data_IF_500843956603
#
_entry.id   IF_500843956603
#
_cell.length_a   1.000
_cell.length_b   1.000
_cell.length_c   1.000
_cell.angle_alpha   90.00
_cell.angle_beta   90.00
_cell.angle_gamma   90.00
#
_symmetry.space_group_name_H-M   'P 1'
#
loop_
_entity.id
_entity.type
_entity.pdbx_description
1 polymer ?
#
# COMPACT_ATOMS: atom_id res chain seq x y z
N UNK A 1 -10.12 -11.83 1.77
CA UNK A 1 -11.34 -13.22 2.22
C UNK A 1 -11.95 -12.93 3.52
N UNK A 2 -12.65 -14.60 3.80
CA UNK A 2 -13.42 -14.96 4.64
C UNK A 2 -13.04 -16.15 5.17
N UNK A 3 -14.14 -16.45 6.30
CA UNK A 3 -13.80 -17.77 6.71
C UNK A 3 -14.91 -19.43 5.57
N UNK A 4 -14.97 -18.65 4.64
CA UNK A 4 -15.61 -19.73 3.47
C UNK A 4 -14.46 -19.21 2.41
N UNK A 5 -15.12 -19.99 1.60
CA UNK A 5 -14.00 -20.45 0.17
C UNK A 5 -15.04 -18.84 -0.55
N UNK A 6 -13.61 -18.52 -1.74
CA UNK A 6 -14.15 -17.22 -2.75
C UNK A 6 -15.45 -17.87 -3.13
N UNK A 7 -16.30 -17.31 -3.07
CA UNK A 7 -17.77 -18.01 -3.50
C UNK A 7 -17.65 -17.03 -5.02
N UNK A 8 -17.69 -18.07 -6.09
CA UNK A 8 -18.22 -17.52 -7.45
C UNK A 8 -19.98 -17.46 -7.92
N UNK A 9 -20.38 -17.97 -6.90
CA UNK A 9 -22.30 -17.99 -7.27
C UNK A 9 -22.57 -16.71 -8.08
N UNK A 10 -22.29 -15.48 -7.65
CA UNK A 10 -23.14 -14.10 -7.81
C UNK A 10 -22.27 -13.40 -9.38
N UNK A 11 -21.43 -14.41 -9.85
CA UNK A 11 -21.01 -13.99 -11.47
C UNK A 11 -21.43 -14.73 -12.79
N UNK A 12 -21.16 -13.82 -13.47
CA UNK A 12 -21.22 -14.88 -14.96
C UNK A 12 -20.86 -16.34 -15.08
N UNK A 13 -21.01 -16.85 -15.93
CA UNK A 13 -20.38 -18.25 -16.12
C UNK A 13 -19.05 -18.09 -16.96
N UNK A 14 -18.65 -17.09 -17.73
CA UNK A 14 -17.68 -16.94 -18.14
C UNK A 14 -16.68 -16.06 -17.47
N UNK A 15 -16.98 -15.60 -16.40
CA UNK A 15 -16.13 -14.75 -15.38
C UNK A 15 -15.63 -15.78 -14.14
N UNK A 16 -16.73 -17.21 -14.02
CA UNK A 16 -16.18 -17.91 -13.06
C UNK A 16 -15.22 -18.85 -13.88
N UNK A 17 -15.69 -19.35 -15.04
CA UNK A 17 -14.63 -20.20 -15.37
C UNK A 17 -13.22 -19.45 -15.95
N UNK A 18 -12.97 -18.47 -16.09
CA UNK A 18 -11.76 -17.44 -16.32
C UNK A 18 -11.46 -17.35 -14.58
N UNK A 19 -12.03 -17.37 -13.82
CA UNK A 19 -11.61 -17.17 -12.43
C UNK A 19 -10.97 -19.21 -11.63
N UNK A 20 -11.52 -19.93 -12.54
CA UNK A 20 -11.08 -21.37 -11.95
C UNK A 20 -9.97 -21.24 -12.64
N UNK A 21 -9.92 -21.07 -14.07
CA UNK A 21 -8.75 -21.07 -15.11
C UNK A 21 -7.06 -20.72 -14.31
N UNK A 22 -7.65 -19.40 -13.93
CA UNK A 22 -6.87 -18.74 -13.55
C UNK A 22 -5.83 -18.60 -11.63
N UNK A 23 -6.83 -19.13 -10.93
CA UNK A 23 -6.46 -18.90 -9.61
C UNK A 23 -6.84 -20.27 -9.23
N UNK A 24 -6.91 -21.91 -9.84
CA UNK A 24 -7.37 -23.15 -9.51
C UNK A 24 -6.55 -24.01 -10.18
N UNK A 25 -4.98 -23.95 -9.50
CA UNK A 25 -3.98 -25.00 -9.99
C UNK A 25 -4.10 -26.36 -9.66
N UNK A 26 -5.00 -26.89 -8.70
CA UNK A 26 -5.18 -27.91 -8.09
C UNK A 26 -6.47 -28.24 -8.03
N UNK A 27 -7.46 -29.54 -8.84
CA UNK A 27 -9.01 -29.35 -8.58
C UNK A 27 -8.96 -29.23 -6.93
N UNK A 28 -8.18 -29.93 -6.12
CA UNK A 28 -8.60 -29.56 -4.21
C UNK A 28 -8.87 -28.61 -4.25
N UNK A 29 -8.30 -27.03 -4.42
CA UNK A 29 -8.90 -25.73 -4.91
C UNK A 29 -9.99 -25.43 -4.37
N UNK A 30 -10.78 -26.25 -5.71
CA UNK A 30 -12.01 -25.94 -5.88
C UNK A 30 -13.10 -26.50 -4.75
N UNK A 31 -14.06 -25.62 -4.13
CA UNK A 31 -14.78 -25.92 -2.58
C UNK A 31 -16.18 -25.41 -3.49
N UNK A 32 -17.22 -26.21 -3.77
CA UNK A 32 -18.76 -25.83 -4.26
C UNK A 32 -18.48 -25.13 -5.55
N UNK A 33 -19.08 -24.47 -5.39
CA UNK A 33 -18.80 -22.90 -6.83
C UNK A 33 -17.80 -22.08 -6.44
N UNK A 34 -16.87 -22.43 -5.75
CA UNK A 34 -15.46 -21.35 -5.26
C UNK A 34 -14.40 -21.99 -4.86
N UNK A 35 -13.89 -21.29 -4.29
CA UNK A 35 -12.04 -21.76 -3.85
C UNK A 35 -11.73 -21.26 -2.86
N UNK A 36 -11.49 -22.75 -2.84
CA UNK A 36 -11.19 -22.92 -1.16
C UNK A 36 -9.71 -22.32 -0.53
N UNK A 37 -9.02 -21.26 -0.68
CA UNK A 37 -7.81 -20.54 -0.56
C UNK A 37 -8.11 -19.44 -0.17
N UNK A 38 -6.84 -19.34 0.89
CA UNK A 38 -6.62 -18.26 1.87
C UNK A 38 -5.82 -16.50 0.97
N UNK A 39 -5.86 -15.29 1.13
CA UNK A 39 -5.79 -14.53 0.36
C UNK A 39 -3.75 -15.04 -0.23
N UNK A 40 -3.09 -15.04 0.68
CA UNK A 40 -1.55 -15.22 0.37
C UNK A 40 -1.85 -16.32 -0.75
N UNK A 41 -1.71 -17.69 -0.47
CA UNK A 41 -1.75 -18.35 -1.70
C UNK A 41 -2.70 -18.31 -2.53
N UNK A 42 -3.54 -17.42 -2.72
CA UNK A 42 -4.37 -17.05 -4.07
C UNK A 42 -3.65 -15.92 -5.09
N UNK A 43 -2.40 -15.41 -4.19
CA UNK A 43 -1.67 -14.01 -5.04
C UNK A 43 -0.28 -14.81 -5.05
N UNK A 44 0.00 -15.99 -4.92
CA UNK A 44 1.62 -17.15 -5.27
C UNK A 44 2.28 -16.46 -4.15
N UNK A 45 1.96 -15.89 -2.84
CA UNK A 45 2.93 -15.18 -2.10
C UNK A 45 3.38 -13.71 -2.24
N UNK A 46 3.04 -13.33 -3.91
CA UNK A 46 3.36 -11.75 -4.03
C UNK A 46 2.58 -10.58 -3.43
N UNK A 47 4.13 -10.43 -2.31
CA UNK A 47 3.77 -9.25 -1.68
C UNK A 47 2.98 -7.83 -2.21
N UNK A 48 3.64 -7.82 -2.88
CA UNK A 48 3.20 -6.95 -3.76
C UNK A 48 1.42 -6.20 -4.15
N UNK A 49 1.37 -7.45 -4.80
CA UNK A 49 -0.11 -8.01 -5.33
C UNK A 49 -0.82 -7.56 -4.02
N UNK A 50 -0.61 -8.65 -2.76
CA UNK A 50 -0.83 -8.53 -1.91
C UNK A 50 -1.34 -6.91 -0.86
N UNK A 51 0.05 -6.31 -1.17
CA UNK A 51 -0.03 -4.60 -0.21
C UNK A 51 -1.07 -4.20 -1.37
N UNK A 52 -1.11 -4.29 -2.49
CA UNK A 52 -1.86 -3.57 -3.51
C UNK A 52 -3.37 -3.78 -3.37
N UNK A 53 -3.91 -5.00 -3.54
CA UNK A 53 -5.12 -5.49 -2.56
C UNK A 53 -5.66 -5.04 -1.37
N UNK A 54 -4.88 -5.14 -0.50
CA UNK A 54 -5.27 -4.26 0.44
C UNK A 54 -5.39 -2.93 1.10
N UNK A 55 -4.62 -2.20 -0.20
CA UNK A 55 -4.72 -0.75 -0.57
C UNK A 55 -6.01 -0.31 -0.95
N UNK A 56 -6.51 -0.97 -1.63
CA UNK A 56 -7.56 -1.14 -2.50
C UNK A 56 -9.13 -1.21 -1.23
N UNK A 57 -8.85 -2.30 -0.59
CA UNK A 57 -9.79 -2.26 0.60
C UNK A 57 -9.72 -1.67 1.21
N UNK A 58 -8.75 -0.64 1.96
CA UNK A 58 -9.06 0.36 2.57
C UNK A 58 -9.09 1.84 2.34
N UNK A 59 -8.80 2.22 1.12
CA UNK A 59 -9.66 2.94 0.32
C UNK A 59 -10.67 3.13 -0.56
N UNK A 60 -11.41 1.65 -0.61
CA UNK A 60 -12.52 1.66 -1.16
C UNK A 60 -13.66 2.33 -0.25
N UNK A 61 -14.89 2.66 -0.98
CA UNK A 61 -16.11 3.14 -0.02
C UNK A 61 -16.45 1.78 1.14
N UNK A 62 -16.72 1.98 2.42
CA UNK A 62 -16.63 0.86 3.13
C UNK A 62 -16.09 0.87 4.65
N UNK A 63 -16.31 0.16 5.14
CA UNK A 63 -15.66 -0.56 6.34
C UNK A 63 -14.80 -1.75 6.21
N UNK A 64 -13.41 -1.60 6.18
CA UNK A 64 -12.76 -3.21 5.82
C UNK A 64 -12.67 -3.78 6.76
N UNK A 65 -13.00 -4.93 6.42
CA UNK A 65 -12.77 -6.53 7.08
C UNK A 65 -11.62 -7.31 6.95
N UNK A 66 -10.66 -7.44 7.34
CA UNK A 66 -9.68 -8.37 7.30
C UNK A 66 -9.66 -9.74 8.29
N UNK A 67 -9.26 -10.67 7.33
CA UNK A 67 -9.71 -12.32 7.80
C UNK A 67 -8.08 -12.23 8.51
N UNK A 68 -8.72 -12.74 10.03
CA UNK A 68 -6.73 -13.18 11.11
C UNK A 68 -6.05 -14.09 9.85
N UNK A 69 -4.93 -13.54 10.47
CA UNK A 69 -3.85 -14.29 9.30
C UNK A 69 -3.38 -13.52 8.42
N UNK A 70 -4.31 -12.68 8.04
CA UNK A 70 -4.18 -12.24 6.57
C UNK A 70 -3.04 -11.24 6.49
N UNK A 71 -2.72 -10.85 7.80
CA UNK A 71 -2.23 -9.90 8.33
C UNK A 71 -0.93 -10.02 8.79
N UNK A 72 -0.83 -11.28 8.21
CA UNK A 72 1.03 -11.90 7.80
C UNK A 72 1.03 -12.50 6.76
N UNK A 73 0.29 -12.70 5.72
CA UNK A 73 -0.08 -13.84 5.19
C UNK A 73 -0.04 -14.96 5.08
N UNK A 74 -0.62 -15.20 6.18
CA UNK A 74 -0.75 -16.86 6.40
C UNK A 74 -1.36 -17.70 5.55
N UNK A 75 -0.51 -19.27 5.24
CA UNK A 75 -1.63 -20.01 4.22
C UNK A 75 -2.66 -20.76 4.31
N UNK A 76 -2.57 -21.75 3.57
CA UNK A 76 -3.94 -22.57 3.40
C UNK A 76 -3.41 -24.19 3.68
N UNK A 77 -4.43 -24.96 3.97
CA UNK A 77 -4.22 -26.09 3.84
C UNK A 77 -5.44 -27.23 3.20
N UNK A 78 -5.06 -27.25 1.67
CA UNK A 78 -6.25 -27.48 1.29
C UNK A 78 -6.66 -28.99 1.20
N UNK A 79 -5.74 -30.36 2.15
CA UNK A 79 -6.02 -31.05 2.08
C UNK A 79 -6.75 -31.56 3.77
N UNK A 80 -7.28 -30.37 4.26
CA UNK A 80 -8.02 -30.35 5.00
C UNK A 80 -9.01 -30.20 4.47
N UNK A 81 -10.24 -30.97 5.08
CA UNK A 81 -11.75 -31.32 4.67
C UNK A 81 -12.77 -29.90 5.17
N UNK A 82 -13.46 -29.60 3.56
CA UNK A 82 -14.67 -29.14 3.53
C UNK A 82 -13.81 -27.36 3.64
N UNK A 83 -13.97 -26.61 4.45
CA UNK A 83 -13.92 -24.93 5.04
C UNK A 83 -12.99 -24.64 6.00
N UNK A 84 -12.06 -26.13 6.38
CA UNK A 84 -11.43 -25.88 7.33
C UNK A 84 -9.99 -25.58 6.40
N UNK A 85 -9.86 -25.55 5.72
CA UNK A 85 -8.56 -25.26 4.63
C UNK A 85 -8.08 -23.75 4.91
N UNK A 86 -9.06 -22.66 5.06
CA UNK A 86 -8.19 -21.07 5.61
C UNK A 86 -8.56 -21.20 7.22
N UNK A 87 -8.91 -22.16 7.84
CA UNK A 87 -9.35 -22.24 9.51
C UNK A 87 -8.13 -22.41 10.48
N UNK A 88 -7.42 -22.66 9.98
CA UNK A 88 -6.03 -23.26 10.30
C UNK A 88 -5.87 -22.29 12.21
N UNK A 89 -5.02 -23.06 12.90
CA UNK A 89 -4.80 -22.14 13.67
C UNK A 89 -3.58 -21.12 13.68
N UNK A 90 -3.90 -19.45 14.86
CA UNK A 90 -3.47 -18.42 13.95
C UNK A 90 -1.89 -19.12 14.33
N UNK A 91 -1.09 -18.34 13.78
CA UNK A 91 0.62 -18.00 14.31
C UNK A 91 1.36 -17.31 15.00
N UNK A 92 1.84 -17.40 16.36
CA UNK A 92 1.44 -16.35 17.45
C UNK A 92 3.61 -16.43 17.82
N UNK A 93 4.03 -17.48 17.43
CA UNK A 93 5.74 -18.03 17.76
C UNK A 93 5.90 -19.39 16.98
N UNK A 94 7.44 -19.01 16.71
CA UNK A 94 7.95 -20.75 16.36
C UNK A 94 8.08 -21.95 17.27
N UNK A 95 7.24 -21.37 18.43
CA UNK A 95 7.06 -22.56 19.13
C UNK A 95 6.33 -23.59 19.04
N UNK A 96 5.87 -24.28 19.87
CA UNK A 96 5.09 -25.42 20.17
C UNK A 96 4.00 -25.19 19.29
N UNK A 97 2.92 -26.23 18.58
CA UNK A 97 1.93 -25.79 17.92
C UNK A 97 1.68 -24.24 17.43
N UNK A 98 2.50 -23.56 16.81
CA UNK A 98 2.51 -22.04 16.22
C UNK A 98 2.68 -21.17 17.99
N UNK A 99 2.65 -21.55 18.92
CA UNK A 99 2.18 -20.86 20.24
C UNK A 99 0.99 -20.40 20.53
N UNK A 100 0.10 -21.57 19.21
CA UNK A 100 -1.37 -21.13 19.59
C UNK A 100 -2.04 -22.23 20.70
N UNK A 101 -1.45 -23.02 21.21
CA UNK A 101 -1.53 -23.97 22.65
C UNK A 101 -0.58 -24.51 23.04
N UNK A 102 -0.88 -24.58 24.36
CA UNK A 102 0.24 -26.09 24.79
C UNK A 102 -0.25 -27.76 25.20
N UNK A 103 -1.70 -27.65 24.94
CA UNK A 103 -2.16 -28.80 24.25
C UNK A 103 -1.29 -30.00 23.70
N UNK A 104 -1.85 -31.25 23.72
CA UNK A 104 -0.55 -32.36 22.49
C UNK A 104 -1.72 -32.24 21.21
N UNK A 105 -0.46 -32.18 20.48
CA UNK A 105 -0.66 -31.79 18.70
C UNK A 105 -2.50 -32.70 18.50
N UNK A 106 -2.21 -33.91 18.94
CA UNK A 106 -3.72 -34.46 18.82
C UNK A 106 -4.72 -34.00 19.24
N UNK A 107 -4.62 -33.02 20.08
CA UNK A 107 -5.70 -32.25 20.65
C UNK A 107 -6.28 -31.21 20.13
N UNK A 108 -5.68 -30.81 19.20
CA UNK A 108 -6.34 -29.67 18.85
C UNK A 108 -7.02 -29.84 17.69
N UNK A 109 -7.95 -28.37 17.50
CA UNK A 109 -9.29 -28.26 17.06
C UNK A 109 -8.93 -28.87 15.16
N UNK A 110 -7.61 -28.15 14.70
CA UNK A 110 -7.13 -28.07 13.48
C UNK A 110 -5.83 -28.29 13.34
N UNK A 111 -5.19 -28.92 12.57
CA UNK A 111 -3.46 -28.71 13.05
C UNK A 111 -3.04 -27.02 12.26
N UNK A 112 -1.92 -26.86 12.80
CA UNK A 112 -1.53 -25.44 12.12
C UNK A 112 -0.52 -25.47 10.93
N UNK A 113 -0.42 -24.57 10.23
CA UNK A 113 0.97 -24.58 9.35
C UNK A 113 2.37 -25.49 9.27
N UNK A 114 2.43 -26.36 8.34
CA UNK A 114 3.81 -26.59 9.04
C UNK A 114 5.19 -26.77 7.66
N UNK A 115 4.38 -26.58 6.43
CA UNK A 115 4.78 -26.41 5.38
C UNK A 115 6.23 -25.16 5.30
N UNK A 116 7.06 -25.57 4.20
CA UNK A 116 8.02 -24.45 4.52
C UNK A 116 7.64 -23.14 4.25
N UNK A 117 7.09 -23.01 3.30
CA UNK A 117 6.35 -21.61 2.78
C UNK A 117 5.65 -20.53 3.97
N UNK A 118 4.19 -21.29 4.49
CA UNK A 118 3.68 -20.55 5.28
C UNK A 118 3.50 -21.08 6.44
N UNK A 119 4.14 -22.44 6.79
CA UNK A 119 4.42 -23.13 8.46
C UNK A 119 4.97 -21.65 9.45
N UNK A 120 4.15 -22.44 10.66
CA UNK A 120 4.38 -21.23 12.15
C UNK A 120 5.68 -20.99 11.82
N UNK A 121 6.29 -21.60 11.54
CA UNK A 121 8.48 -21.63 11.85
C UNK A 121 8.71 -20.20 10.77
N UNK A 122 8.29 -20.12 9.39
CA UNK A 122 8.12 -19.46 8.72
C UNK A 122 7.52 -17.73 8.71
N UNK A 123 6.12 -18.44 9.19
CA UNK A 123 5.36 -16.86 9.39
C UNK A 123 4.42 -17.00 10.56
N UNK A 124 4.67 -16.29 11.76
CA UNK A 124 4.42 -15.52 12.77
C UNK A 124 4.70 -14.71 13.19
N UNK A 125 3.41 -14.54 14.11
CA UNK A 125 3.41 -12.93 14.84
C UNK A 125 4.40 -12.61 15.54
N UNK A 126 5.27 -13.33 16.17
CA UNK A 126 6.66 -12.65 17.04
C UNK A 126 8.23 -12.61 16.27
N UNK A 127 7.74 -12.99 15.26
CA UNK A 127 9.35 -12.90 14.11
C UNK A 127 8.71 -11.59 13.40
N UNK A 128 7.30 -11.46 12.67
CA UNK A 128 6.66 -10.51 12.14
C UNK A 128 6.78 -8.92 13.17
N UNK A 129 6.39 -9.08 14.62
CA UNK A 129 7.09 -7.98 15.27
C UNK A 129 8.29 -7.48 15.11
N UNK A 130 9.26 -8.36 14.97
CA UNK A 130 10.78 -8.16 15.30
C UNK A 130 11.47 -7.57 13.94
N UNK A 131 10.66 -7.74 12.98
CA UNK A 131 10.87 -7.11 11.56
C UNK A 131 10.27 -5.95 11.16
N UNK A 132 10.75 -4.82 11.10
CA UNK A 132 10.02 -3.31 10.75
C UNK A 132 10.04 -3.38 9.77
N UNK A 133 10.13 -3.97 8.21
CA UNK A 133 9.86 -4.00 7.26
C UNK A 133 8.85 -4.82 6.63
N UNK A 134 8.13 -5.74 7.91
CA UNK A 134 7.37 -7.36 7.62
C UNK A 134 5.46 -6.69 7.39
N UNK A 135 5.61 -7.36 6.68
CA UNK A 135 3.98 -6.96 6.19
C UNK A 135 2.95 -6.68 6.89
N UNK A 136 3.07 -7.01 8.30
CA UNK A 136 2.34 -7.03 9.49
C UNK A 136 2.52 -5.27 9.85
N UNK A 137 4.00 -4.90 10.01
CA UNK A 137 3.89 -3.49 10.31
C UNK A 137 3.59 -3.06 9.04
N UNK A 138 3.98 -3.09 8.03
CA UNK A 138 3.36 -2.35 6.57
C UNK A 138 1.65 -2.20 6.77
N UNK A 139 0.97 -3.23 7.17
CA UNK A 139 -0.61 -3.59 7.79
C UNK A 139 -1.06 -2.14 8.82
N UNK A 140 -0.31 -2.05 9.56
CA UNK A 140 -0.45 -1.38 11.07
C UNK A 140 -0.10 -0.37 10.45
N UNK A 141 0.69 -0.02 9.67
CA UNK A 141 1.11 1.82 8.81
C UNK A 141 -0.46 2.06 8.39
N UNK A 142 -1.04 1.26 7.26
CA UNK A 142 -1.89 1.58 6.59
C UNK A 142 -2.86 1.77 7.00
N UNK A 143 -3.06 0.68 7.85
CA UNK A 143 -4.51 1.20 9.18
C UNK A 143 -4.50 2.32 9.69
N UNK A 144 -2.95 2.98 10.26
CA UNK A 144 -3.28 4.25 11.19
C UNK A 144 -3.07 5.16 10.22
N UNK A 145 -2.26 5.39 9.09
CA UNK A 145 -2.80 6.34 7.74
C UNK A 145 -4.19 6.88 7.44
N UNK A 146 -5.14 4.89 7.17
CA UNK A 146 -6.52 5.38 7.10
C UNK A 146 -7.33 5.83 8.18
N UNK A 147 -6.94 5.84 9.46
CA UNK A 147 -7.92 5.91 10.58
C UNK A 147 -7.41 7.74 10.39
N UNK A 148 -6.38 8.30 10.03
CA UNK A 148 -6.59 9.52 10.54
C UNK A 148 -7.34 10.62 9.18
N UNK A 149 -7.77 9.31 7.83
CA UNK A 149 -8.63 10.25 7.07
C UNK A 149 -10.23 9.53 7.17
N UNK A 150 -10.93 10.07 7.46
CA UNK A 150 -12.55 9.50 7.08
C UNK A 150 -12.54 9.62 6.30
N UNK A 151 -12.75 10.17 5.27
CA UNK A 151 -13.02 10.34 3.73
C UNK A 151 -13.20 8.67 2.92
N UNK A 152 -11.98 8.14 3.89
CA UNK A 152 -12.04 6.34 3.13
C UNK A 152 -13.33 5.88 3.50
N UNK A 153 -14.10 6.21 4.74
CA UNK A 153 -14.95 5.21 5.16
C UNK A 153 -16.48 5.96 4.67
N UNK A 154 -16.43 7.47 5.02
CA UNK A 154 -17.67 8.09 4.57
C UNK A 154 -17.90 9.15 3.42
N UNK A 155 -16.69 9.04 2.67
CA UNK A 155 -16.47 10.04 1.53
C UNK A 155 -17.39 9.58 0.22
N UNK A 156 -17.35 10.43 -0.61
CA UNK A 156 -17.76 10.21 -2.15
C UNK A 156 -16.86 9.67 -2.77
N UNK A 157 -17.56 8.61 -3.91
CA UNK A 157 -16.41 7.93 -4.33
C UNK A 157 -16.39 8.35 -6.31
N UNK A 158 -15.71 8.98 -6.68
CA UNK A 158 -15.52 9.83 -7.73
C UNK A 158 -14.58 9.13 -8.88
N UNK A 159 -15.20 8.11 -9.52
CA UNK A 159 -13.81 7.40 -10.19
C UNK A 159 -12.70 8.62 -11.66
N UNK A 160 -11.93 8.94 -11.30
CA UNK A 160 -11.47 9.62 -12.36
C UNK A 160 -10.97 8.18 -13.71
N UNK A 161 -11.23 9.23 -14.31
CA UNK A 161 -10.72 8.92 -16.16
C UNK A 161 -9.41 8.99 -16.60
N UNK A 162 -8.77 7.88 -16.78
CA UNK A 162 -7.58 7.13 -17.33
C UNK A 162 -7.25 6.59 -18.63
N UNK A 163 -6.57 7.23 -19.31
CA UNK A 163 -6.51 6.29 -20.95
C UNK A 163 -6.37 5.03 -20.53
N UNK A 164 -5.21 4.48 -19.50
CA UNK A 164 -4.96 3.74 -19.11
C UNK A 164 -5.98 2.40 -18.80
N UNK A 165 -6.44 1.49 -18.83
CA UNK A 165 -7.07 0.43 -18.29
C UNK A 165 -6.75 -0.23 -17.12
N UNK A 166 -4.81 -0.54 -17.35
CA UNK A 166 -4.28 -0.61 -16.18
C UNK A 166 -4.15 -0.20 -15.03
N UNK A 167 -4.70 1.11 -15.07
CA UNK A 167 -4.38 1.76 -13.78
C UNK A 167 -6.11 2.12 -13.39
N UNK A 168 -5.97 1.84 -12.11
CA UNK A 168 -7.38 2.48 -11.78
C UNK A 168 -7.14 3.65 -11.07
N UNK A 169 -8.09 5.02 -11.02
CA UNK A 169 -7.99 6.23 -9.99
C UNK A 169 -9.10 7.12 -9.70
N UNK A 170 -9.31 7.04 -8.86
CA UNK A 170 -10.43 7.64 -8.21
C UNK A 170 -10.23 8.54 -6.93
N UNK A 171 -11.41 9.56 -6.54
CA UNK A 171 -11.04 10.24 -5.69
C UNK A 171 -12.11 10.40 -4.53
N UNK A 172 -11.64 10.30 -3.19
CA UNK A 172 -12.36 10.01 -2.02
C UNK A 172 -12.68 11.62 -1.51
N UNK A 173 -14.25 11.82 -1.85
CA UNK A 173 -14.21 13.66 -0.97
C UNK A 173 -15.29 13.42 0.30
N UNK A 174 -14.84 14.35 0.96
CA UNK A 174 -15.86 14.66 2.01
C UNK A 174 -17.07 14.96 1.87
N UNK A 175 -18.21 14.36 2.38
CA UNK A 175 -19.78 14.89 1.86
C UNK A 175 -19.58 16.09 2.16
N UNK A 176 -20.16 16.99 1.35
CA UNK A 176 -20.49 18.34 1.97
C UNK A 176 -21.79 18.03 2.65
N UNK A 177 -21.42 18.29 4.41
CA UNK A 177 -22.54 18.61 5.46
C UNK A 177 -23.55 19.78 4.96
N UNK A 178 -24.58 19.37 4.87
CA UNK A 178 -25.90 20.42 4.50
C UNK A 178 -25.73 21.40 5.39
N UNK A 179 -24.60 21.95 5.23
CA UNK A 179 -24.64 23.70 5.74
C UNK A 179 -25.64 24.54 5.64
N UNK A 180 -26.71 24.45 4.67
CA UNK A 180 -27.48 25.15 3.79
C UNK A 180 -28.51 24.69 4.12
N UNK A 181 -29.48 24.16 4.49
CA UNK A 181 -30.89 23.64 4.93
C UNK A 181 -31.19 24.17 6.58
N UNK A 182 -31.27 25.48 6.90
CA UNK A 182 -31.70 25.77 8.10
C UNK A 182 -33.24 25.85 8.04
N UNK A 183 -34.38 25.40 8.04
CA UNK A 183 -35.67 25.79 8.34
C UNK A 183 -36.02 24.55 9.37
N UNK A 184 -35.85 25.37 10.91
CA UNK A 184 -37.00 25.01 11.66
C UNK A 184 -37.51 23.37 11.94
N UNK A 185 -36.60 22.74 12.69
CA UNK A 185 -37.35 21.97 14.07
C UNK A 185 -36.60 22.30 15.53
N UNK A 186 -37.42 22.43 16.21
CA UNK A 186 -36.80 23.30 17.92
C UNK A 186 -36.74 21.71 18.70
N UNK A 187 -35.75 22.01 19.50
CA UNK A 187 -35.27 21.57 20.94
C UNK A 187 -35.76 20.30 21.20
N UNK A 188 -34.06 19.26 21.37
CA UNK A 188 -34.23 18.45 22.72
C UNK A 188 -32.71 18.91 23.21
N UNK A 189 -32.88 20.05 24.18
CA UNK A 189 -31.37 19.96 25.01
C UNK A 189 -30.81 18.93 25.52
N UNK A 190 -29.35 18.84 24.41
CA UNK A 190 -27.97 18.61 25.42
C UNK A 190 -27.39 19.14 25.55
N UNK A 191 -27.07 19.70 26.25
CA UNK A 191 -25.46 21.02 26.79
C UNK A 191 -24.26 19.81 26.42
N UNK A 192 -24.00 19.76 25.70
CA UNK A 192 -22.16 19.60 25.42
C UNK A 192 -21.96 21.10 25.12
N UNK A 193 -20.81 21.21 26.19
CA UNK A 193 -19.29 22.25 25.95
C UNK A 193 -18.47 21.14 25.58
N UNK A 194 -17.73 22.23 23.92
CA UNK A 194 -16.80 22.06 23.31
C UNK A 194 -16.96 23.02 22.52
N UNK A 195 -16.82 24.11 22.83
CA UNK A 195 -15.80 25.17 21.76
C UNK A 195 -14.21 24.82 21.20
N UNK A 196 -14.10 24.47 20.12
CA UNK A 196 -13.06 24.80 19.36
C UNK A 196 -12.76 23.24 18.29
N UNK A 197 -12.81 23.37 17.06
CA UNK A 197 -12.31 23.15 15.70
C UNK A 197 -13.94 22.47 15.32
N UNK A 198 -14.42 23.78 14.47
CA UNK A 198 -15.11 23.44 13.07
C UNK A 198 -13.68 22.76 12.28
N UNK A 199 -13.49 21.40 12.52
CA UNK A 199 -12.86 20.55 11.09
C UNK A 199 -13.48 20.80 10.10
N UNK A 200 -13.48 21.75 9.34
CA UNK A 200 -13.66 21.96 7.68
C UNK A 200 -13.78 20.98 7.34
N UNK A 201 -14.78 20.73 6.53
CA UNK A 201 -14.49 19.14 5.72
C UNK A 201 -12.81 18.80 4.80
N UNK A 202 -12.82 17.54 5.46
CA UNK A 202 -11.66 17.24 5.26
C UNK A 202 -11.00 17.46 3.87
N UNK A 203 -9.58 17.68 3.66
CA UNK A 203 -9.42 17.56 2.26
C UNK A 203 -9.60 15.62 1.61
N UNK A 204 -9.98 16.45 -0.54
CA UNK A 204 -10.05 15.37 -0.77
C UNK A 204 -8.96 14.21 -1.04
N UNK A 205 -9.09 12.80 -0.84
CA UNK A 205 -7.58 12.12 -1.15
C UNK A 205 -8.22 11.37 -2.74
N UNK A 206 -6.65 11.70 -3.66
CA UNK A 206 -6.84 10.81 -4.56
C UNK A 206 -6.30 10.05 -4.45
N UNK A 207 -6.86 8.30 -4.95
CA UNK A 207 -5.80 7.53 -4.76
C UNK A 207 -6.01 6.93 -6.41
N UNK A 208 -4.58 6.19 -6.60
CA UNK A 208 -4.05 5.82 -7.73
C UNK A 208 -3.80 4.34 -7.73
N UNK A 209 -3.65 3.45 -8.24
CA UNK A 209 -3.15 2.08 -7.96
C UNK A 209 -3.27 1.28 -9.76
N UNK A 210 -1.87 0.87 -10.00
CA UNK A 210 -1.68 -0.15 -11.07
C UNK A 210 -1.90 -1.70 -10.65
N UNK A 211 -2.21 -2.02 -11.53
CA UNK A 211 -3.26 -3.77 -11.71
C UNK A 211 -2.28 -4.26 -12.34
N UNK A 212 -1.29 -3.54 -13.01
CA UNK A 212 -0.46 -4.41 -13.80
C UNK A 212 0.54 -4.69 -13.15
N UNK A 213 1.14 -6.03 -13.94
CA UNK A 213 2.95 -6.57 -13.39
C UNK A 213 3.71 -6.03 -13.88
N UNK A 214 3.89 -4.92 -14.42
CA UNK A 214 4.69 -3.80 -14.95
C UNK A 214 4.61 -2.77 -14.62
N UNK A 215 5.34 -1.52 -14.87
CA UNK A 215 5.27 -0.26 -14.99
C UNK A 215 4.56 0.29 -15.55
N UNK A 216 3.45 1.45 -15.33
CA UNK A 216 2.65 1.80 -15.85
C UNK A 216 2.41 3.52 -15.91
N UNK A 217 2.43 4.18 -16.84
CA UNK A 217 2.21 5.81 -17.37
C UNK A 217 0.68 6.12 -16.58
N UNK A 218 0.43 6.52 -16.09
CA UNK A 218 -0.95 7.60 -16.47
C UNK A 218 -1.46 8.57 -16.36
N UNK A 219 -2.15 9.18 -17.41
CA UNK A 219 -2.36 10.72 -16.90
C UNK A 219 -3.90 10.72 -16.94
N UNK A 220 -4.39 11.32 -15.66
CA UNK A 220 -5.25 11.88 -14.88
C UNK A 220 -5.85 12.79 -14.99
N UNK A 221 -7.14 12.96 -15.47
CA UNK A 221 -8.07 13.98 -15.85
C UNK A 221 -8.61 14.62 -14.33
N UNK A 222 -7.54 15.64 -13.63
CA UNK A 222 -7.92 16.21 -12.28
C UNK A 222 -8.17 17.77 -12.27
N UNK A 223 -8.83 18.11 -13.47
CA UNK A 223 -8.97 19.32 -13.39
C UNK A 223 -10.10 20.03 -12.48
N UNK A 224 -11.29 19.13 -12.19
CA UNK A 224 -11.85 19.76 -11.11
C UNK A 224 -11.05 20.10 -9.69
N UNK A 225 -10.25 19.48 -9.73
CA UNK A 225 -8.72 20.24 -8.52
C UNK A 225 -7.69 20.91 -8.78
N UNK A 226 -7.68 21.76 -10.07
CA UNK A 226 -6.03 22.54 -10.31
C UNK A 226 -6.33 23.53 -8.90
N UNK A 227 -5.06 23.78 -9.38
CA UNK A 227 -4.32 24.86 -8.15
C UNK A 227 -4.51 23.78 -6.78
N UNK A 228 -4.32 22.64 -6.70
CA UNK A 228 -4.59 22.26 -5.64
C UNK A 228 -3.16 20.97 -5.46
N UNK A 229 -1.95 20.99 -4.17
CA UNK A 229 -0.46 20.17 -4.01
C UNK A 229 -1.44 18.93 -3.71
N UNK A 230 -0.86 17.66 -4.32
CA UNK A 230 -0.65 16.62 -3.73
C UNK A 230 0.19 16.03 -2.67
N UNK A 231 -0.33 15.61 -1.93
CA UNK A 231 0.52 15.32 -0.87
C UNK A 231 0.45 13.87 -0.12
N UNK A 232 1.45 13.07 -0.97
CA UNK A 232 1.43 11.55 -0.42
C UNK A 232 1.33 11.50 1.26
N UNK A 233 0.65 10.03 1.30
CA UNK A 233 -0.21 10.29 2.83
C UNK A 233 0.88 9.30 3.65
N UNK A 234 1.89 8.64 3.23
CA UNK A 234 2.76 7.66 3.80
C UNK A 234 3.76 8.37 4.33
N UNK A 235 4.86 8.97 3.18
CA UNK A 235 5.56 9.50 3.04
C UNK A 235 6.15 11.19 3.26
N UNK A 236 4.38 11.74 3.29
CA UNK A 236 4.33 13.38 2.94
C UNK A 236 4.91 14.09 2.15
N UNK A 237 5.40 13.40 1.20
CA UNK A 237 6.21 14.23 0.24
C UNK A 237 5.04 14.95 -1.04
N UNK A 238 5.39 16.28 -0.81
CA UNK A 238 4.78 17.07 -2.14
C UNK A 238 5.18 16.77 -3.28
N UNK A 239 3.55 16.37 -4.51
CA UNK A 239 4.18 16.40 -5.77
C UNK A 239 3.75 17.59 -6.51
N UNK A 240 4.04 17.99 -7.92
CA UNK A 240 3.81 18.87 -8.56
C UNK A 240 2.37 19.85 -8.58
N UNK A 241 2.22 20.79 -8.31
CA UNK A 241 1.01 21.30 -8.21
C UNK A 241 -0.21 20.69 -9.24
N UNK A 242 -1.34 20.90 -9.55
CA UNK A 242 -2.27 20.10 -10.06
C UNK A 242 -2.80 21.72 -11.54
N UNK A 243 -2.14 21.38 -12.42
CA UNK A 243 -2.29 22.25 -13.54
C UNK A 243 -3.98 22.07 -13.76
N UNK A 244 -4.30 22.97 -15.32
CA UNK A 244 -5.68 22.38 -15.61
C UNK A 244 -5.54 21.62 -17.15
N UNK A 245 -3.79 21.06 -17.25
CA UNK A 245 -4.11 20.08 -18.16
C UNK A 245 -4.31 18.55 -17.13
N UNK A 246 -3.66 17.19 -18.72
CA UNK A 246 -3.77 16.18 -17.29
C UNK A 246 -2.75 15.94 -16.94
N UNK A 247 -3.03 14.72 -15.73
CA UNK A 247 -1.76 14.92 -14.38
C UNK A 247 -1.59 13.69 -14.61
N UNK A 248 -0.04 13.50 -14.96
CA UNK A 248 1.00 12.08 -15.67
C UNK A 248 1.48 12.04 -14.42
N UNK A 249 1.05 10.71 -13.90
CA UNK A 249 1.62 10.01 -12.84
C UNK A 249 2.24 8.61 -13.49
N UNK A 250 3.50 7.73 -12.84
CA UNK A 250 3.76 6.85 -12.86
C UNK A 250 4.41 6.09 -11.96
N UNK A 251 3.84 4.53 -12.25
CA UNK A 251 3.69 3.57 -10.66
C UNK A 251 4.67 2.50 -11.56
N UNK A 252 4.90 2.19 -10.09
CA UNK A 252 5.88 0.40 -10.64
C UNK A 252 4.64 -0.85 -10.65
N UNK A 253 5.14 -1.76 -11.15
CA UNK A 253 4.29 -3.14 -10.99
C UNK A 253 3.41 -2.85 -9.55
N UNK A 254 1.95 -3.25 -10.12
CA UNK A 254 1.62 -3.35 -8.26
C UNK A 254 1.40 -2.14 -7.53
N UNK A 255 2.30 -0.97 -7.92
CA UNK A 255 2.57 0.35 -7.05
C UNK A 255 0.97 0.90 -6.81
N UNK A 256 0.60 1.95 -6.26
CA UNK A 256 -0.18 2.71 -5.41
C UNK A 256 0.27 3.65 -4.96
N UNK A 257 -0.58 4.75 -4.96
CA UNK A 257 -0.16 6.44 -4.58
C UNK A 257 -1.87 6.97 -3.74
N UNK A 258 -2.29 6.95 -2.76
CA UNK A 258 -2.84 7.97 -2.00
C UNK A 258 -2.69 8.95 -1.41
N UNK A 259 -2.82 10.88 -2.46
CA UNK A 259 -2.42 11.57 -2.27
C UNK A 259 -3.92 12.50 -1.88
N UNK A 260 -3.30 12.86 -0.50
CA UNK A 260 -3.88 14.13 0.04
C UNK A 260 -4.29 15.42 -1.08
N UNK A 261 -5.62 15.65 -0.92
CA UNK A 261 -5.11 17.04 -2.08
C UNK A 261 -5.67 18.39 -1.69
N UNK A 262 -4.33 18.93 -0.83
CA UNK A 262 -4.60 19.81 -0.11
C UNK A 262 -4.50 21.56 -1.08
N UNK A 263 -5.78 22.61 -0.64
CA UNK A 263 -5.96 23.13 -1.32
C UNK A 263 -4.57 24.39 -0.53
N UNK A 264 -3.89 25.29 -1.83
CA UNK A 264 -2.65 26.24 -1.02
C UNK A 264 -3.81 27.55 -1.21
N UNK A 265 -3.69 28.39 0.08
CA UNK A 265 -3.99 29.88 -0.18
C UNK A 265 -2.45 30.38 -0.78
N UNK A 266 -3.01 31.51 -1.77
CA UNK A 266 -2.35 32.22 -2.99
C UNK A 266 -1.53 32.80 -2.01
N UNK A 267 -0.08 32.36 -2.06
CA UNK A 267 0.74 33.58 -1.82
C UNK A 267 1.00 34.80 -2.58
N UNK A 268 -0.04 35.76 -2.06
CA UNK A 268 0.29 37.03 -3.34
C UNK A 268 2.01 37.39 -2.59
N UNK A 269 2.78 36.70 -3.83
CA UNK A 269 3.93 37.25 -3.77
C UNK A 269 5.46 36.44 -3.56
N UNK A 270 5.15 35.72 -4.40
CA UNK A 270 6.63 35.43 -4.46
C UNK A 270 7.10 35.70 -6.18
N UNK A 271 7.74 36.09 -6.31
CA UNK A 271 7.91 36.04 -8.03
C UNK A 271 8.63 34.90 -8.52
N UNK A 272 8.13 34.05 -9.63
CA UNK A 272 8.10 32.69 -9.87
C UNK A 272 9.97 32.60 -10.50
N UNK A 273 9.99 31.72 -10.96
CA UNK A 273 11.49 31.57 -11.96
C UNK A 273 11.76 32.14 -13.15
N UNK A 274 11.21 32.63 -13.66
CA UNK A 274 10.86 33.65 -14.53
C UNK A 274 11.83 34.94 -14.28
N UNK A 275 10.97 35.67 -12.99
CA UNK A 275 11.13 36.96 -12.78
C UNK A 275 12.91 37.20 -11.90
N UNK A 276 13.43 36.22 -11.19
CA UNK A 276 14.96 36.26 -10.82
C UNK A 276 16.11 36.32 -11.78
N UNK A 277 15.77 36.05 -13.35
CA UNK A 277 16.57 36.25 -14.08
C UNK A 277 17.16 37.35 -14.57
N UNK A 278 16.43 38.36 -14.32
CA UNK A 278 16.21 39.78 -14.75
C UNK A 278 16.94 41.14 -14.05
N UNK A 279 17.71 40.62 -12.59
CA UNK A 279 18.24 41.54 -11.50
C UNK A 279 19.58 41.25 -11.38
N UNK A 280 20.08 40.50 -12.54
CA UNK A 280 21.67 40.19 -12.34
C UNK A 280 22.12 40.89 -14.09
N UNK A 281 22.56 41.82 -13.78
CA UNK A 281 22.57 42.87 -15.23
C UNK A 281 24.03 43.85 -14.21
N UNK A 282 25.11 43.78 -13.85
CA UNK A 282 26.18 44.74 -14.18
C UNK A 282 26.63 44.57 -13.01
N UNK A 283 28.37 44.01 -14.01
CA UNK A 283 29.88 44.33 -13.00
C UNK A 283 30.88 43.46 -14.24
N UNK A 284 31.26 44.58 -14.83
CA UNK A 284 32.17 43.84 -15.79
C UNK A 284 33.39 43.09 -14.80
N UNK A 285 34.17 41.74 -15.84
CA UNK A 285 35.62 41.53 -16.00
C UNK A 285 36.82 42.41 -14.93
N UNK A 286 37.44 41.47 -14.21
CA UNK A 286 39.29 40.99 -14.19
C UNK A 286 39.31 39.60 -14.27
N UNK A 287 40.59 39.27 -14.97
CA UNK A 287 41.66 38.30 -14.68
C UNK A 287 42.47 38.63 -15.53
N UNK A 288 43.56 37.93 -15.06
CA UNK A 288 44.28 37.04 -14.80
C UNK A 288 45.98 37.17 -14.31
N UNK A 289 46.37 35.83 -13.68
CA UNK A 289 47.78 35.75 -13.73
C UNK A 289 48.07 34.22 -12.90
N UNK A 290 48.51 33.62 -13.60
CA UNK A 290 49.50 32.06 -13.58
C UNK A 290 49.67 31.49 -12.20
N UNK A 291 50.73 30.32 -12.61
CA UNK A 291 50.79 29.36 -11.52
C UNK A 291 52.12 28.96 -10.83
N UNK A 292 52.52 28.74 -9.82
CA UNK A 292 53.35 26.96 -9.60
C UNK A 292 54.28 27.34 -8.68
N UNK A 293 54.91 26.17 -8.16
CA UNK A 293 55.41 24.76 -8.01
C UNK A 293 54.88 23.46 -7.44
N UNK A 294 54.81 22.55 -8.32
CA UNK A 294 55.13 20.99 -7.76
C UNK A 294 55.95 20.73 -6.53
N UNK A 295 55.47 19.89 -6.12
CA UNK A 295 56.75 18.98 -5.21
C UNK A 295 55.79 17.50 -5.05
N UNK A 296 56.42 16.56 -5.18
CA UNK A 296 56.59 15.08 -5.24
C UNK A 296 57.16 14.36 -4.33
N UNK A 297 56.92 13.61 -3.39
CA UNK A 297 57.06 12.37 -3.26
C UNK A 297 57.43 11.08 -4.08
N UNK A 298 58.23 10.17 -4.78
CA UNK A 298 58.00 8.88 -4.68
C UNK A 298 57.67 7.99 -3.25
N UNK A 299 57.01 6.47 -3.60
CA UNK A 299 57.10 5.82 -4.47
C UNK A 299 57.40 4.56 -3.91
N UNK A 300 56.58 3.43 -3.42
CA UNK A 300 56.55 2.18 -3.13
C UNK A 300 55.74 1.18 -3.29
N UNK A 301 56.08 0.34 -4.39
CA UNK A 301 55.10 -0.79 -5.18
C UNK A 301 55.12 -1.92 -4.27
N UNK A 302 53.99 -2.95 -4.56
CA UNK A 302 53.86 -3.87 -4.56
C UNK A 302 53.84 -5.00 -3.54
N UNK A 303 53.87 -6.07 -3.23
CA UNK A 303 54.13 -7.38 -2.83
C UNK A 303 53.02 -8.04 -3.14
N UNK A 304 52.94 -8.89 -4.36
CA UNK A 304 52.37 -10.25 -4.37
C UNK A 304 52.50 -11.25 -3.76
N UNK A 305 51.70 -11.86 -3.49
CA UNK A 305 51.80 -13.53 -3.32
C UNK A 305 50.56 -13.89 -2.85
N UNK A 306 50.27 -14.99 -3.72
CA UNK A 306 49.42 -16.20 -3.97
C UNK A 306 50.04 -17.28 -3.93
N UNK A 307 49.29 -18.40 -3.02
CA UNK A 307 49.29 -19.52 -2.40
C UNK A 307 50.02 -20.72 -2.68
N UNK A 308 50.06 -21.63 -1.85
CA UNK A 308 49.97 -22.90 -1.96
C UNK A 308 48.56 -23.74 -1.34
N UNK A 309 48.07 -24.49 -1.66
CA UNK A 309 48.46 -26.16 -2.48
C UNK A 309 48.36 -27.15 -1.76
N UNK A 310 47.34 -28.14 -1.08
CA UNK A 310 47.57 -29.22 -0.40
C UNK A 310 46.65 -29.68 0.46
N UNK A 311 46.07 -30.77 0.07
CA UNK A 311 45.62 -32.04 0.70
C UNK A 311 44.62 -32.37 1.61
N UNK A 312 43.80 -33.18 1.85
CA UNK A 312 42.70 -34.03 2.38
C UNK A 312 43.94 -35.39 2.73
N UNK A 313 43.67 -36.32 4.15
CA UNK A 313 42.72 -37.46 3.56
C UNK A 313 41.59 -37.36 5.01
N UNK A 314 40.99 -38.78 4.28
CA UNK A 314 39.93 -39.88 5.42
C UNK A 314 38.85 -39.52 5.71
#
# INVERSE_FOLDING_TARGET
RNHDELTLEKVSEEERDYMVAEYVKDPRMRRHMGIGRRLAPLLDGDRRLAELLNALLFSLPGSPFIYYGDELLMGDNVYLGDRDSVRTPMPWSPDRNGGFSRADFAQLYLPPLMDPVYGFGAVNVEAEQRNPSSFLHWMRSMLQTRKQFPVFGTGTFDVVACGNPSVLAYVRSPEASDAATTEARPARTRLRRNAGVERAAGNPVLCVHNLSRFAQPADLDLTEWAGRTPVELLGRVRFPVIATQTYSVTLGPYGFYWFELVLRPEVHGEPGPADAARADGGAVAAAPADPGPTRVPDGVEPASQSPPGGEAPS
#
